data_IF_021186240941
#
_entry.id   IF_021186240941
#
_cell.length_a   1.000
_cell.length_b   1.000
_cell.length_c   1.000
_cell.angle_alpha   90.00
_cell.angle_beta   90.00
_cell.angle_gamma   90.00
#
_symmetry.space_group_name_H-M   'P 1'
#
loop_
_entity.id
_entity.type
_entity.pdbx_description
1 polymer ?
#
# COMPACT_ATOMS: atom_id res chain seq x y z
N UNK A 1 8.14 14.31 11.89
CA UNK A 1 8.58 14.14 12.50
C UNK A 1 7.12 13.83 13.97
N UNK A 2 6.17 12.96 13.26
CA UNK A 2 5.08 13.27 14.00
C UNK A 2 4.88 12.23 14.55
N UNK A 3 4.87 12.14 16.61
CA UNK A 3 4.65 11.16 17.46
C UNK A 3 3.43 10.74 17.89
N UNK A 4 2.87 9.61 17.92
CA UNK A 4 1.83 8.99 17.91
C UNK A 4 1.93 7.89 19.55
N UNK A 5 1.03 8.54 20.30
CA UNK A 5 0.77 7.70 21.60
C UNK A 5 -0.61 6.91 22.04
N UNK A 6 -0.26 5.63 22.09
CA UNK A 6 -1.37 4.92 22.02
C UNK A 6 -2.33 4.25 23.23
N UNK A 7 -3.41 4.69 23.76
CA UNK A 7 -4.36 5.14 24.83
C UNK A 7 -4.79 3.39 24.48
N UNK A 8 -4.88 2.74 25.80
CA UNK A 8 -5.12 1.36 26.60
C UNK A 8 -6.29 1.53 27.12
N UNK A 9 -7.19 1.09 26.85
CA UNK A 9 -8.78 0.03 28.10
C UNK A 9 -9.48 -0.12 27.50
N UNK A 10 -10.55 -1.22 27.41
CA UNK A 10 -11.04 -2.13 28.31
C UNK A 10 -11.21 -3.03 27.89
N UNK A 11 -10.90 -4.55 29.05
CA UNK A 11 -11.49 -6.03 28.55
C UNK A 11 -12.72 -6.18 28.93
N UNK A 12 -14.12 -6.56 28.10
CA UNK A 12 -14.98 -7.59 28.72
C UNK A 12 -15.32 -8.53 28.35
N UNK A 13 -15.23 -9.52 29.42
CA UNK A 13 -14.87 -11.47 29.28
C UNK A 13 -17.11 -11.74 29.02
N UNK A 14 -17.73 -12.14 27.78
CA UNK A 14 -18.55 -13.24 27.77
C UNK A 14 -18.57 -14.03 28.26
N UNK A 15 -19.38 -15.15 29.15
CA UNK A 15 -19.34 -16.71 29.34
C UNK A 15 -20.28 -17.27 28.29
N UNK A 16 -20.45 -18.18 27.61
CA UNK A 16 -21.43 -18.82 27.21
C UNK A 16 -20.91 -20.00 27.66
N UNK A 17 -21.83 -21.48 28.15
CA UNK A 17 -22.02 -22.30 28.29
C UNK A 17 -22.49 -23.35 27.19
N UNK A 18 -21.57 -24.68 26.49
CA UNK A 18 -21.87 -25.30 26.01
C UNK A 18 -21.70 -26.82 26.53
N UNK A 19 -22.50 -27.67 26.81
CA UNK A 19 -22.33 -29.32 26.92
C UNK A 19 -22.09 -30.01 25.73
N UNK A 20 -21.07 -30.32 25.58
CA UNK A 20 -20.45 -31.27 24.59
C UNK A 20 -19.69 -33.01 25.50
N UNK A 21 -19.90 -33.68 24.92
CA UNK A 21 -19.96 -34.79 25.07
C UNK A 21 -18.19 -35.64 24.96
N UNK A 22 -18.18 -36.38 26.35
CA UNK A 22 -16.82 -36.39 26.44
C UNK A 22 -15.46 -37.40 25.78
N UNK A 23 -16.14 -37.82 24.52
CA UNK A 23 -15.51 -39.18 23.90
C UNK A 23 -15.73 -39.10 22.46
N UNK A 24 -15.82 -38.20 21.74
CA UNK A 24 -15.41 -37.39 20.76
C UNK A 24 -14.73 -36.59 20.14
N UNK A 25 -13.16 -36.66 20.35
CA UNK A 25 -12.31 -35.84 20.25
C UNK A 25 -11.96 -35.77 18.93
N UNK A 26 -12.08 -35.00 17.82
CA UNK A 26 -11.55 -33.98 16.70
C UNK A 26 -10.00 -33.99 16.44
N UNK A 27 -9.60 -34.12 15.49
CA UNK A 27 -7.83 -34.62 15.62
C UNK A 27 -6.85 -33.45 15.93
N UNK A 28 -7.31 -32.39 15.96
CA UNK A 28 -6.61 -31.31 16.90
C UNK A 28 -6.49 -31.19 18.12
N UNK A 29 -6.95 -31.98 18.76
CA UNK A 29 -6.91 -31.82 20.07
C UNK A 29 -6.35 -32.88 20.93
N UNK A 30 -5.10 -33.47 20.67
CA UNK A 30 -4.11 -34.11 21.08
C UNK A 30 -2.66 -33.74 21.37
N UNK A 31 -2.58 -32.41 21.09
CA UNK A 31 -1.50 -31.53 21.59
C UNK A 31 -1.83 -30.04 22.11
N UNK A 32 -1.77 -30.74 23.40
CA UNK A 32 -2.02 -29.48 24.35
C UNK A 32 -1.30 -29.96 25.27
N UNK A 33 0.05 -30.34 25.99
CA UNK A 33 1.28 -30.40 26.72
C UNK A 33 1.86 -28.43 26.67
N UNK A 34 1.66 -28.38 27.89
CA UNK A 34 1.97 -26.90 28.29
C UNK A 34 3.02 -26.29 27.56
N UNK A 35 2.95 -25.48 26.92
CA UNK A 35 3.99 -24.33 26.23
C UNK A 35 3.96 -23.39 26.02
N UNK A 36 4.55 -22.27 27.37
CA UNK A 36 4.60 -20.68 27.27
C UNK A 36 5.48 -20.24 25.76
N UNK A 37 4.73 -19.18 25.59
CA UNK A 37 4.70 -18.29 24.09
C UNK A 37 4.51 -19.38 22.81
N UNK A 38 3.82 -18.39 22.20
CA UNK A 38 2.62 -19.11 20.73
C UNK A 38 3.55 -19.03 20.01
N UNK A 39 3.52 -20.23 18.93
CA UNK A 39 4.74 -20.83 18.27
C UNK A 39 4.81 -20.29 16.75
N UNK A 40 3.76 -19.35 16.35
CA UNK A 40 3.77 -18.75 15.29
C UNK A 40 4.95 -17.49 14.93
N UNK A 41 5.46 -17.25 15.80
CA UNK A 41 6.38 -15.87 16.07
C UNK A 41 7.71 -15.63 15.45
N UNK A 42 8.40 -16.77 15.38
CA UNK A 42 10.06 -17.01 15.03
C UNK A 42 9.74 -17.28 13.58
N UNK A 43 9.14 -18.36 13.35
CA UNK A 43 8.96 -19.25 11.94
C UNK A 43 8.06 -18.44 10.76
N UNK A 44 7.36 -17.42 11.35
CA UNK A 44 6.69 -16.33 10.11
C UNK A 44 7.51 -15.61 10.31
N UNK A 45 8.39 -14.46 11.23
CA UNK A 45 9.56 -13.67 10.64
C UNK A 45 10.34 -14.59 9.98
N UNK A 46 10.98 -15.06 10.01
CA UNK A 46 11.69 -16.20 9.15
C UNK A 46 11.48 -16.50 7.73
N UNK A 47 10.25 -16.88 7.64
CA UNK A 47 8.80 -17.26 6.60
C UNK A 47 9.02 -15.19 5.62
N UNK A 48 8.58 -14.56 6.68
CA UNK A 48 8.47 -12.97 6.17
C UNK A 48 9.99 -12.57 5.47
N UNK A 49 11.10 -13.16 6.29
CA UNK A 49 12.46 -12.28 5.75
C UNK A 49 12.77 -13.00 4.67
N UNK A 50 12.80 -14.39 4.28
CA UNK A 50 12.75 -15.09 3.31
C UNK A 50 12.03 -14.72 1.69
N UNK A 51 10.66 -14.24 1.87
CA UNK A 51 9.40 -13.71 1.42
C UNK A 51 10.51 -12.31 0.79
N UNK A 52 10.91 -11.54 1.40
CA UNK A 52 11.46 -9.82 1.38
C UNK A 52 12.65 -9.76 0.66
N UNK A 53 13.71 -10.77 1.44
CA UNK A 53 14.71 -10.55 0.87
C UNK A 53 15.19 -11.62 -0.24
N UNK A 54 14.60 -12.66 -0.71
CA UNK A 54 14.98 -13.21 -2.00
C UNK A 54 16.01 -14.36 -1.50
N UNK A 55 15.98 -14.61 -0.27
CA UNK A 55 17.18 -15.72 0.09
C UNK A 55 16.54 -17.42 -0.44
N UNK A 56 17.80 -18.09 -0.37
CA UNK A 56 17.67 -19.44 -1.00
C UNK A 56 17.04 -20.48 0.23
N UNK A 57 15.92 -21.32 -0.03
CA UNK A 57 14.87 -21.60 0.33
C UNK A 57 14.97 -23.16 1.29
N UNK A 58 16.53 -23.43 1.44
CA UNK A 58 17.35 -24.14 1.88
C UNK A 58 17.29 -24.28 3.23
N UNK A 59 17.31 -22.61 4.16
CA UNK A 59 17.67 -23.09 5.14
C UNK A 59 15.79 -23.29 6.39
N UNK A 60 14.74 -22.91 5.67
CA UNK A 60 13.32 -23.37 6.53
C UNK A 60 12.72 -24.81 6.01
N UNK A 61 12.86 -25.06 7.25
CA UNK A 61 11.83 -26.29 7.56
C UNK A 61 10.30 -26.19 8.31
N UNK A 62 8.79 -26.77 7.35
CA UNK A 62 8.08 -26.57 8.66
C UNK A 62 6.69 -25.42 8.11
N UNK A 63 7.54 -24.64 7.02
CA UNK A 63 6.77 -22.97 6.89
C UNK A 63 6.38 -23.58 5.57
N UNK A 64 6.17 -23.92 4.40
CA UNK A 64 5.22 -24.43 3.54
C UNK A 64 4.00 -25.60 4.22
N UNK A 65 2.88 -25.11 3.37
CA UNK A 65 1.48 -26.06 3.32
C UNK A 65 1.60 -27.45 3.00
N UNK A 66 2.74 -27.59 2.31
CA UNK A 66 2.93 -29.23 1.68
C UNK A 66 4.23 -29.74 1.72
N UNK A 67 4.55 -30.71 2.48
CA UNK A 67 6.06 -31.17 1.65
C UNK A 67 6.35 -31.67 0.54
N UNK A 68 5.35 -31.88 -0.42
CA UNK A 68 5.01 -32.09 -1.33
C UNK A 68 5.72 -31.10 -2.88
N UNK A 69 5.22 -29.86 -2.34
CA UNK A 69 5.33 -29.04 -3.18
C UNK A 69 6.74 -28.22 -2.82
N UNK A 70 7.77 -28.40 -4.23
CA UNK A 70 9.38 -28.12 -3.84
C UNK A 70 9.39 -26.85 -2.82
N UNK A 71 10.39 -26.35 -2.39
CA UNK A 71 10.70 -25.19 -1.71
C UNK A 71 11.06 -24.06 -2.16
N UNK A 72 11.35 -23.86 -3.09
CA UNK A 72 11.55 -22.41 -4.24
C UNK A 72 9.87 -22.47 -4.71
N UNK A 73 9.96 -23.48 -5.41
CA UNK A 73 8.25 -22.74 -6.23
C UNK A 73 7.44 -22.91 -4.94
N UNK A 74 7.06 -22.98 -3.41
CA UNK A 74 6.84 -22.53 -3.04
C UNK A 74 6.75 -21.26 -2.19
N UNK A 75 8.04 -20.70 -1.93
CA UNK A 75 8.76 -19.47 -1.96
C UNK A 75 8.02 -18.42 -2.82
N UNK A 76 8.36 -18.85 -4.50
CA UNK A 76 8.24 -17.82 -5.77
C UNK A 76 6.22 -17.92 -5.17
N UNK A 77 6.12 -18.77 -5.02
CA UNK A 77 4.32 -18.59 -4.96
C UNK A 77 3.43 -17.48 -3.78
N UNK A 78 4.30 -17.51 -2.75
CA UNK A 78 4.35 -16.67 -1.66
C UNK A 78 4.62 -15.15 -2.07
N UNK A 79 5.69 -15.05 -2.59
CA UNK A 79 6.48 -13.69 -3.51
C UNK A 79 5.86 -13.09 -3.85
N UNK A 80 4.95 -14.33 -5.56
CA UNK A 80 4.11 -13.61 -6.44
C UNK A 80 2.67 -12.76 -5.26
N UNK A 81 2.36 -13.60 -4.50
CA UNK A 81 1.22 -13.20 -3.88
C UNK A 81 1.79 -11.90 -3.01
N UNK A 82 2.42 -11.92 -2.57
CA UNK A 82 2.51 -10.71 -2.06
C UNK A 82 2.67 -9.27 -2.74
N UNK A 83 3.50 -9.68 -3.97
CA UNK A 83 4.30 -8.91 -5.08
C UNK A 83 2.52 -8.62 -5.44
N UNK A 84 1.28 -8.94 -6.04
CA UNK A 84 -0.07 -8.71 -6.31
C UNK A 84 -0.80 -8.06 -5.49
N UNK A 85 -0.28 -8.29 -3.97
CA UNK A 85 -1.00 -7.87 -3.02
C UNK A 85 -1.13 -6.54 -2.59
N UNK A 86 0.29 -6.05 -2.66
CA UNK A 86 0.79 -4.92 -2.51
C UNK A 86 0.83 -4.41 -3.90
N UNK A 87 0.89 -4.68 -5.02
CA UNK A 87 0.57 -3.80 -5.71
C UNK A 87 -1.22 -3.67 -6.38
N UNK A 88 -2.02 -4.05 -5.86
CA UNK A 88 -3.67 -3.91 -5.51
C UNK A 88 -3.97 -3.07 -4.55
N UNK A 89 -3.37 -3.44 -2.86
CA UNK A 89 -3.38 -2.65 -2.29
C UNK A 89 -2.91 -0.92 -2.36
N UNK A 90 -1.85 -0.49 -2.98
CA UNK A 90 -1.14 0.29 -3.74
C UNK A 90 -2.20 1.10 -4.54
N UNK A 91 -2.72 0.45 -5.41
CA UNK A 91 -3.60 0.70 -6.48
C UNK A 91 -4.94 1.63 -6.16
N UNK A 92 -5.50 0.73 -4.83
CA UNK A 92 -6.85 1.26 -4.55
C UNK A 92 -6.22 2.02 -3.40
N UNK A 93 -5.28 2.61 -3.34
CA UNK A 93 -4.86 4.54 -2.35
C UNK A 93 -4.18 5.08 -3.45
N UNK A 94 -3.77 4.50 -4.70
CA UNK A 94 -2.91 5.91 -5.56
C UNK A 94 -3.35 5.11 -6.89
N UNK A 95 -5.17 5.95 -7.14
CA UNK A 95 -5.87 5.18 -8.59
C UNK A 95 -5.57 6.29 -9.50
N UNK A 96 -5.27 8.03 -9.30
CA UNK A 96 -5.03 8.64 -10.16
C UNK A 96 -3.53 8.17 -10.79
N UNK A 97 -2.67 8.14 -9.72
CA UNK A 97 -0.97 7.51 -10.13
C UNK A 97 -1.06 6.16 -10.82
N UNK A 98 -1.76 5.40 -10.87
CA UNK A 98 -2.25 4.06 -11.78
C UNK A 98 -2.56 4.57 -13.00
N UNK A 99 -3.34 5.52 -12.92
CA UNK A 99 -4.11 6.03 -14.13
C UNK A 99 -3.20 6.79 -15.22
N UNK A 100 -2.33 7.89 -14.55
CA UNK A 100 -1.06 8.75 -15.21
C UNK A 100 0.16 7.80 -15.46
N UNK A 101 -0.02 6.74 -15.22
CA UNK A 101 1.34 5.54 -15.43
C UNK A 101 1.05 4.57 -16.73
N UNK A 102 -0.17 3.87 -16.32
CA UNK A 102 -1.24 2.83 -16.88
C UNK A 102 -0.46 2.09 -16.03
N UNK A 103 -0.82 0.43 -16.48
CA UNK A 103 -0.74 -1.02 -15.67
C UNK A 103 0.72 -1.66 -16.01
N UNK A 104 1.69 -1.43 -16.97
CA UNK A 104 2.85 -2.00 -17.22
C UNK A 104 4.01 -1.18 -16.62
N UNK A 105 3.56 0.57 -16.44
CA UNK A 105 4.56 0.91 -15.81
C UNK A 105 4.35 0.77 -14.12
N UNK A 106 3.46 0.58 -14.03
CA UNK A 106 2.66 0.71 -12.63
C UNK A 106 3.05 -0.45 -11.84
N UNK A 107 2.98 -1.82 -12.55
CA UNK A 107 4.07 -2.66 -12.48
C UNK A 107 5.34 -2.81 -11.51
N UNK A 108 5.78 -2.38 -13.02
CA UNK A 108 7.10 -2.41 -13.18
C UNK A 108 7.74 -1.54 -11.45
N UNK A 109 7.27 -0.03 -11.65
CA UNK A 109 7.54 0.69 -10.04
C UNK A 109 6.99 0.00 -9.55
N UNK A 110 5.63 -0.77 -9.06
CA UNK A 110 5.77 -1.37 -7.77
C UNK A 110 6.54 -2.27 -7.15
N UNK A 111 7.04 -3.18 -8.75
CA UNK A 111 8.19 -4.31 -7.87
C UNK A 111 9.20 -4.04 -7.94
N UNK A 112 9.80 -2.42 -8.00
CA UNK A 112 10.77 -1.64 -7.69
C UNK A 112 10.90 -1.02 -6.03
N UNK A 113 9.47 -0.88 -5.88
CA UNK A 113 9.39 -0.16 -4.73
C UNK A 113 9.52 -1.48 -3.73
N UNK A 114 8.83 -2.74 -4.08
CA UNK A 114 9.00 -3.80 -2.84
C UNK A 114 10.77 -4.62 -2.60
N UNK A 115 11.43 -3.78 -4.34
CA UNK A 115 12.74 -4.51 -3.95
C UNK A 115 13.33 -3.43 -2.91
N UNK A 116 13.18 -2.43 -3.00
CA UNK A 116 14.17 -1.48 -2.25
C UNK A 116 13.72 -1.27 -1.08
N UNK A 117 12.24 -1.27 -0.75
CA UNK A 117 11.75 -1.22 0.77
C UNK A 117 11.26 -2.34 1.25
N UNK A 118 11.74 -3.43 1.48
CA UNK A 118 11.60 -4.96 1.90
C UNK A 118 10.66 -4.43 3.62
N UNK A 119 9.57 -4.25 3.72
CA UNK A 119 8.91 -3.94 5.20
C UNK A 119 9.76 -4.46 6.71
N UNK A 120 9.38 -3.30 6.90
CA UNK A 120 10.03 -3.81 8.70
C UNK A 120 8.63 -4.63 9.49
N UNK A 121 7.76 -4.29 8.99
CA UNK A 121 6.33 -5.20 9.21
C UNK A 121 5.50 -5.50 7.92
N UNK A 122 4.68 -6.18 7.73
CA UNK A 122 3.40 -6.65 6.92
C UNK A 122 2.38 -5.83 6.87
N UNK A 123 2.16 -4.95 7.10
CA UNK A 123 1.10 -3.81 7.18
C UNK A 123 1.03 -3.28 5.87
N UNK A 124 -0.13 -3.55 5.62
CA UNK A 124 -0.44 -2.59 3.63
C UNK A 124 -0.42 -0.98 3.38
N UNK A 125 -0.65 -0.70 5.25
CA UNK A 125 -1.14 0.65 5.37
C UNK A 125 0.13 1.93 5.35
N UNK A 126 1.09 1.08 5.89
CA UNK A 126 2.91 1.29 5.65
C UNK A 126 3.05 1.40 4.31
N UNK A 127 3.06 0.64 3.83
CA UNK A 127 3.39 0.81 2.39
C UNK A 127 2.96 1.83 1.49
N UNK A 128 1.44 2.40 1.67
CA UNK A 128 1.25 3.21 1.25
C UNK A 128 1.27 4.73 1.54
N UNK A 129 1.95 4.51 2.77
CA UNK A 129 2.69 5.61 3.72
C UNK A 129 3.66 6.34 3.19
N UNK A 130 4.37 5.00 2.91
CA UNK A 130 6.20 5.58 2.46
C UNK A 130 6.26 5.39 0.72
N UNK A 131 4.97 5.17 -0.27
CA UNK A 131 5.32 4.94 -1.43
C UNK A 131 5.43 6.08 -2.35
N UNK A 132 4.46 7.39 -1.94
CA UNK A 132 5.31 8.64 -2.48
C UNK A 132 6.28 9.31 -2.29
N UNK A 133 6.86 9.05 -1.30
CA UNK A 133 8.05 9.48 -0.25
C UNK A 133 9.55 8.75 -1.62
N UNK A 134 9.11 7.30 -1.80
CA UNK A 134 9.97 6.45 -2.52
C UNK A 134 10.01 6.86 -4.31
N UNK A 135 9.05 6.96 -4.31
CA UNK A 135 8.24 7.48 -6.20
C UNK A 135 9.47 8.80 -6.23
N UNK A 136 9.43 9.62 -5.20
CA UNK A 136 9.99 11.12 -5.19
C UNK A 136 11.53 10.73 -5.60
N UNK A 137 12.19 9.85 -4.24
CA UNK A 137 13.70 9.18 -4.25
C UNK A 137 13.94 8.73 -5.88
N UNK A 138 12.85 7.82 -6.09
CA UNK A 138 13.71 7.16 -7.30
C UNK A 138 13.37 8.12 -8.96
N UNK A 139 12.66 8.99 -8.77
CA UNK A 139 12.69 10.17 -9.39
C UNK A 139 13.57 11.21 -9.57
N UNK A 140 14.17 11.17 -8.40
CA UNK A 140 15.31 12.28 -8.34
C UNK A 140 16.80 11.24 -9.06
N UNK A 141 16.75 10.30 -8.61
CA UNK A 141 17.91 8.93 -9.07
C UNK A 141 17.60 8.90 -10.99
N UNK A 142 16.30 8.85 -11.29
CA UNK A 142 16.18 9.32 -12.87
C UNK A 142 15.68 10.57 -13.55
N UNK A 143 16.54 11.30 -13.23
CA UNK A 143 16.04 12.89 -13.65
C UNK A 143 15.41 12.88 -15.13
N UNK A 144 16.20 12.21 -15.86
CA UNK A 144 16.05 12.29 -17.41
C UNK A 144 14.55 11.85 -17.88
N UNK A 145 13.80 11.06 -17.07
CA UNK A 145 12.08 10.81 -16.89
C UNK A 145 11.27 11.59 -16.07
N UNK A 146 11.19 12.51 -16.55
CA UNK A 146 10.08 13.32 -15.23
C UNK A 146 9.25 13.11 -15.31
N UNK A 147 8.44 11.93 -15.85
CA UNK A 147 7.10 10.79 -15.29
C UNK A 147 7.05 10.95 -13.50
N UNK A 148 8.33 10.41 -13.05
CA UNK A 148 8.50 9.64 -11.86
C UNK A 148 8.27 10.95 -11.08
N UNK A 149 8.51 12.12 -10.91
CA UNK A 149 8.63 13.04 -9.87
C UNK A 149 7.44 13.69 -10.08
N UNK A 150 6.49 13.57 -11.17
CA UNK A 150 5.38 14.12 -11.51
C UNK A 150 4.09 13.04 -10.73
N UNK A 151 3.96 12.17 -10.40
CA UNK A 151 4.27 10.32 -10.24
C UNK A 151 4.04 10.72 -9.14
N UNK A 152 5.11 11.01 -8.24
CA UNK A 152 5.41 10.86 -7.10
C UNK A 152 4.28 12.03 -6.09
N UNK A 153 3.98 13.46 -6.92
CA UNK A 153 3.30 14.45 -6.29
C UNK A 153 1.65 13.69 -7.09
N UNK A 154 1.28 13.26 -7.78
CA UNK A 154 0.08 12.75 -7.78
C UNK A 154 -0.44 11.82 -6.66
N UNK A 155 0.96 10.94 -6.54
CA UNK A 155 0.88 10.28 -5.12
C UNK A 155 0.33 11.16 -4.19
N UNK A 156 1.12 11.72 -3.59
CA UNK A 156 0.72 12.66 -2.43
C UNK A 156 -0.19 13.17 -2.40
N UNK A 157 -1.15 13.50 -3.31
CA UNK A 157 -2.41 14.14 -3.75
C UNK A 157 -3.39 13.30 -3.14
N UNK A 158 -2.78 11.82 -4.25
CA UNK A 158 -3.89 10.68 -3.68
C UNK A 158 -4.08 10.01 -2.12
N UNK A 159 -2.76 9.82 -1.84
CA UNK A 159 -2.39 9.39 -0.42
C UNK A 159 -3.45 10.49 0.48
N UNK A 160 -3.34 11.91 0.78
CA UNK A 160 -3.77 12.75 1.30
C UNK A 160 -5.62 12.75 0.97
N UNK A 161 -5.79 12.67 -0.32
CA UNK A 161 -7.18 12.25 -0.07
C UNK A 161 -7.65 10.88 -0.11
N UNK A 162 -7.37 9.93 0.06
CA UNK A 162 -7.21 8.49 1.16
C UNK A 162 -7.69 8.32 2.16
N UNK A 163 -6.68 9.33 2.81
CA UNK A 163 -6.13 9.27 3.88
C UNK A 163 -6.79 10.27 4.58
N UNK A 164 -8.00 11.10 4.09
CA UNK A 164 -8.68 12.44 4.40
C UNK A 164 -9.81 11.71 5.51
N UNK A 165 -9.91 11.70 7.24
CA UNK A 165 -10.68 11.76 7.70
C UNK A 165 -11.45 12.88 9.09
N UNK A 166 -10.46 13.66 9.07
CA UNK A 166 -10.88 14.56 9.88
C UNK A 166 -10.86 15.85 8.98
N UNK A 167 -11.37 16.85 9.78
CA UNK A 167 -11.40 18.48 9.30
C UNK A 167 -9.64 18.89 9.96
N UNK A 168 -9.64 19.65 9.23
CA UNK A 168 -8.20 21.07 9.12
C UNK A 168 -7.14 20.18 8.65
N UNK A 169 -6.76 18.80 8.31
CA UNK A 169 -6.02 18.05 7.74
C UNK A 169 -5.64 18.73 6.33
N UNK A 170 -4.13 19.43 6.39
CA UNK A 170 -3.50 19.85 5.15
C UNK A 170 -2.33 19.21 4.59
N UNK A 171 -2.41 19.93 3.23
CA UNK A 171 -0.66 19.75 2.67
C UNK A 171 -0.29 20.43 1.87
N UNK A 172 0.73 20.71 1.58
CA UNK A 172 1.03 21.32 0.46
C UNK A 172 1.60 21.25 -0.37
N UNK A 173 0.95 21.91 -1.82
CA UNK A 173 1.18 20.93 -3.09
C UNK A 173 1.59 22.64 -4.37
N UNK A 174 2.04 22.12 -5.43
CA UNK A 174 2.31 22.58 -6.36
C UNK A 174 0.87 22.90 -6.78
N UNK A 175 0.21 24.18 -7.56
CA UNK A 175 -1.15 24.09 -8.40
C UNK A 175 -1.11 23.29 -9.21
N UNK A 176 -0.25 23.28 -10.25
CA UNK A 176 -0.48 22.37 -11.44
C UNK A 176 -0.37 21.26 -11.20
N UNK A 177 0.38 20.73 -10.30
CA UNK A 177 -0.01 19.24 -10.05
C UNK A 177 -1.23 19.27 -9.12
N UNK A 178 -1.96 19.53 -8.62
CA UNK A 178 -3.34 19.30 -8.05
C UNK A 178 -4.24 19.42 -9.54
N UNK A 179 -3.82 20.50 -10.18
CA UNK A 179 -5.36 21.16 -11.55
C UNK A 179 -4.96 19.78 -12.39
N UNK A 180 -3.55 19.12 -12.92
CA UNK A 180 -3.57 17.69 -13.11
C UNK A 180 -4.41 16.81 -12.62
N UNK A 181 -4.38 16.48 -11.27
CA UNK A 181 -5.01 15.21 -10.75
C UNK A 181 -6.31 15.62 -10.64
N UNK A 182 -7.27 16.71 -10.73
CA UNK A 182 -8.57 16.97 -11.28
C UNK A 182 -8.78 16.96 -12.70
N UNK A 183 -8.23 16.72 -13.23
CA UNK A 183 -8.20 16.27 -14.91
C UNK A 183 -8.24 15.26 -15.08
N UNK A 184 -7.18 14.62 -14.44
CA UNK A 184 -6.93 13.06 -14.34
C UNK A 184 -8.47 12.48 -13.72
N UNK A 185 -8.70 12.89 -12.57
CA UNK A 185 -9.55 12.36 -11.78
C UNK A 185 -10.93 12.16 -12.83
N UNK A 186 -11.46 13.60 -12.77
CA UNK A 186 -12.57 13.85 -13.96
C UNK A 186 -12.18 12.97 -15.53
N UNK A 187 -11.40 12.67 -15.98
CA UNK A 187 -11.27 11.87 -17.06
C UNK A 187 -11.52 9.82 -16.57
N UNK A 188 -10.95 9.93 -15.52
CA UNK A 188 -11.52 8.70 -14.70
C UNK A 188 -12.90 8.02 -14.68
N UNK A 189 -13.79 9.51 -14.06
CA UNK A 189 -14.46 9.03 -13.75
C UNK A 189 -16.02 9.40 -14.91
N UNK A 190 -15.73 10.20 -16.48
CA UNK A 190 -16.38 9.81 -17.43
C UNK A 190 -16.15 8.50 -18.12
N UNK A 191 -14.33 8.31 -18.38
CA UNK A 191 -14.03 7.13 -19.15
C UNK A 191 -14.62 5.29 -18.04
N UNK A 192 -15.01 5.81 -16.93
CA UNK A 192 -15.61 4.63 -16.48
C UNK A 192 -14.31 3.29 -15.70
N UNK A 193 -13.42 2.64 -17.23
CA UNK A 193 -12.79 1.89 -16.97
C UNK A 193 -11.24 2.47 -16.90
N UNK A 194 -10.26 2.06 -15.91
CA UNK A 194 -8.66 2.41 -15.71
C UNK A 194 -8.21 1.84 -17.62
N UNK A 195 -7.77 3.11 -18.53
CA UNK A 195 -7.20 3.00 -19.50
C UNK A 195 -6.35 2.02 -19.21
N UNK A 196 -5.92 1.17 -20.29
CA UNK A 196 -4.94 0.16 -20.36
C UNK A 196 -3.69 0.46 -20.72
N UNK A 197 -4.12 2.05 -21.31
CA UNK A 197 -2.28 2.79 -21.85
C UNK A 197 -2.54 3.74 -20.76
N UNK A 198 -1.73 4.00 -20.37
CA UNK A 198 -1.70 5.42 -19.56
C UNK A 198 -1.30 6.81 -19.74
N UNK A 199 -2.38 7.40 -19.07
CA UNK A 199 -2.76 8.71 -18.99
C UNK A 199 -1.44 9.61 -19.42
N UNK A 200 -0.05 9.08 -18.76
CA UNK A 200 0.69 10.04 -20.08
C UNK A 200 1.58 10.10 -20.94
N UNK A 201 0.80 9.09 -21.85
CA UNK A 201 1.01 9.27 -23.43
C UNK A 201 0.07 10.37 -23.99
N UNK A 202 -0.52 11.38 -23.06
CA UNK A 202 -1.56 12.05 -23.79
C UNK A 202 -0.89 13.43 -23.55
N UNK A 203 -0.16 14.33 -23.84
CA UNK A 203 0.34 15.49 -24.13
C UNK A 203 0.30 16.79 -23.61
N UNK A 204 -1.33 16.74 -23.56
CA UNK A 204 -2.54 17.63 -23.00
C UNK A 204 -2.14 17.16 -21.52
N UNK A 205 -1.72 16.69 -21.47
CA UNK A 205 -1.69 16.14 -19.75
C UNK A 205 -0.53 16.29 -18.86
N UNK A 206 0.47 16.71 -20.35
CA UNK A 206 2.10 16.63 -19.27
C UNK A 206 2.01 18.07 -18.75
N UNK A 207 2.92 18.09 -17.55
CA UNK A 207 3.10 19.77 -16.22
C UNK A 207 3.25 20.22 -16.73
N UNK A 208 4.31 20.21 -17.90
CA UNK A 208 5.34 20.71 -18.69
C UNK A 208 4.53 21.66 -19.31
N UNK A 209 3.21 21.55 -19.42
CA UNK A 209 2.13 23.03 -20.21
C UNK A 209 1.67 23.36 -19.40
N UNK A 210 1.89 23.18 -17.96
CA UNK A 210 1.46 24.30 -17.17
C UNK A 210 2.60 25.33 -16.85
N UNK A 211 3.34 25.89 -17.26
CA UNK A 211 4.17 26.67 -17.36
C UNK A 211 4.05 28.03 -16.24
N UNK A 212 3.42 28.61 -16.20
CA UNK A 212 3.06 29.53 -14.89
C UNK A 212 3.79 29.04 -13.98
N UNK A 213 4.09 30.54 -13.01
CA UNK A 213 4.58 30.58 -12.00
C UNK A 213 4.11 29.33 -11.38
N UNK A 214 4.10 28.18 -10.69
CA UNK A 214 3.75 27.05 -9.84
C UNK A 214 3.39 27.79 -8.35
N UNK A 215 2.35 28.33 -8.27
CA UNK A 215 2.32 29.17 -7.00
C UNK A 215 1.85 26.92 -6.19
N UNK A 216 2.75 27.28 -4.98
CA UNK A 216 2.66 26.64 -3.65
C UNK A 216 1.05 27.21 -3.01
N UNK A 217 -0.13 25.83 -3.14
CA UNK A 217 -1.11 26.05 -2.59
C UNK A 217 -1.21 25.26 -1.16
N UNK A 218 -2.37 25.52 -0.22
CA UNK A 218 -2.55 25.05 0.40
C UNK A 218 -4.01 24.16 0.61
N UNK A 219 -3.85 22.72 0.38
CA UNK A 219 -4.98 21.64 0.31
C UNK A 219 -5.72 21.60 2.01
N UNK A 220 -7.22 22.03 2.31
CA UNK A 220 -7.18 21.52 3.34
C UNK A 220 -8.41 20.95 3.36
N UNK A 221 -8.58 20.14 4.43
CA UNK A 221 -9.77 18.87 4.80
C UNK A 221 -11.06 19.88 5.54
N UNK A 222 -12.25 19.90 4.91
CA UNK A 222 -13.22 20.65 5.87
C UNK A 222 -14.84 19.76 5.39
N UNK A 223 -15.44 19.79 6.55
CA UNK A 223 -17.07 19.12 6.28
C UNK A 223 -18.03 20.21 5.99
N UNK A 224 -18.89 19.64 4.87
CA UNK A 224 -20.07 19.94 4.70
C UNK A 224 -20.70 18.74 4.59
N UNK A 225 -21.97 19.26 4.62
CA UNK A 225 -23.83 18.54 4.37
C UNK A 225 -23.13 16.42 4.77
N UNK A 226 -22.36 16.40 5.80
CA UNK A 226 -21.54 15.45 6.12
C UNK A 226 -20.50 14.60 5.16
N UNK A 227 -20.24 15.19 4.44
CA UNK A 227 -18.90 14.70 3.28
C UNK A 227 -18.03 15.71 3.63
N UNK A 228 -16.69 14.92 3.40
CA UNK A 228 -15.71 15.84 3.38
C UNK A 228 -15.01 16.14 2.06
N UNK A 229 -14.80 17.06 2.37
CA UNK A 229 -14.63 18.19 1.08
C UNK A 229 -13.00 18.47 1.36
N UNK A 230 -12.32 19.24 0.02
CA UNK A 230 -11.06 19.93 -0.35
C UNK A 230 -11.19 21.55 -0.67
N UNK A 231 -10.60 22.27 0.12
CA UNK A 231 -10.55 23.54 -0.28
C UNK A 231 -8.82 23.98 -1.07
N UNK A 232 -8.69 25.26 -1.92
CA UNK A 232 -7.50 25.89 -1.68
C UNK A 232 -7.50 26.84 -1.24
N UNK A 233 -6.34 26.82 0.17
CA UNK A 233 -6.36 28.35 0.60
C UNK A 233 -5.02 29.00 0.63
#
# INVERSE_FOLDING_TARGET
>A
MVRFRPLLSETTTYHLSTNWNANDKPCWRQSMDKHPNTPLASEQQDMSANIYAGNAPDQLDGWRCSVRIPKDVALGIYQRNLHGGVAQHLQAHFPVAHAYLGEQGYRFICAQYLKESPPDQPLFTLYAAHFPGFLLEYGEQHPQQAIWSVLARLAQIDFFHHNAFCEGQQIEVEERFYQLWLALRRIMDEEGDSPSHGLYQRLDLHPERYQDESRLITLVTFWKDDELFFMES
#
